data_IF_744649121594
#
_entry.id   IF_744649121594
#
_cell.length_a   1.000
_cell.length_b   1.000
_cell.length_c   1.000
_cell.angle_alpha   90.00
_cell.angle_beta   90.00
_cell.angle_gamma   90.00
#
_symmetry.space_group_name_H-M   'P 1'
#
loop_
_entity.id
_entity.type
_entity.pdbx_description
1 polymer ?
#
# COMPACT_ATOMS: atom_id res chain seq x y z
N UNK A 1 -75.56 14.93 3.37
CA UNK A 1 -74.39 15.27 2.43
C UNK A 1 -73.05 14.62 3.19
N UNK A 2 -72.64 13.35 3.81
CA UNK A 2 -71.99 12.91 4.37
C UNK A 2 -70.55 12.98 3.71
N UNK A 3 -69.71 13.16 4.57
CA UNK A 3 -67.85 13.11 4.17
C UNK A 3 -67.11 12.21 3.87
N UNK A 4 -66.76 11.35 3.14
CA UNK A 4 -66.19 10.37 3.11
C UNK A 4 -64.75 10.47 3.56
N UNK A 5 -64.19 10.05 4.70
CA UNK A 5 -63.27 9.83 5.44
C UNK A 5 -62.02 9.07 4.22
N UNK A 6 -60.95 8.89 4.28
CA UNK A 6 -60.02 8.74 3.05
C UNK A 6 -59.39 7.46 3.81
N UNK A 7 -59.94 6.46 2.84
CA UNK A 7 -59.67 4.70 3.34
C UNK A 7 -57.95 4.72 3.45
N UNK A 8 -57.58 4.35 4.88
CA UNK A 8 -56.33 4.12 5.21
C UNK A 8 -56.39 2.65 4.53
N UNK A 9 -55.30 2.05 3.24
CA UNK A 9 -55.59 1.07 3.24
C UNK A 9 -54.68 0.14 3.84
N UNK A 10 -55.05 -0.94 4.44
CA UNK A 10 -54.81 -2.00 5.37
C UNK A 10 -53.89 -3.26 4.97
N UNK A 11 -53.29 -2.86 3.71
CA UNK A 11 -52.06 -3.77 3.18
C UNK A 11 -50.62 -3.81 3.29
N UNK A 12 -50.74 -3.68 4.71
CA UNK A 12 -49.61 -3.58 5.13
C UNK A 12 -48.88 -5.05 5.14
N UNK A 13 -48.37 -5.49 4.42
CA UNK A 13 -47.72 -7.27 4.37
C UNK A 13 -46.96 -7.48 5.50
N UNK A 14 -47.39 -8.34 6.74
CA UNK A 14 -46.24 -8.41 7.41
C UNK A 14 -44.63 -8.65 7.46
N UNK A 15 -44.32 -8.80 5.87
CA UNK A 15 -42.69 -8.79 5.75
C UNK A 15 -42.68 -7.13 5.78
N UNK A 16 -43.58 -6.80 5.44
CA UNK A 16 -43.23 -4.98 5.24
C UNK A 16 -43.43 -4.16 6.93
N UNK A 17 -44.30 -4.76 7.79
CA UNK A 17 -44.23 -4.35 8.93
C UNK A 17 -42.71 -5.15 9.84
N UNK A 18 -42.54 -5.80 9.50
CA UNK A 18 -41.19 -6.28 10.31
C UNK A 18 -39.60 -6.40 9.24
N UNK A 19 -39.89 -5.13 8.48
CA UNK A 19 -38.70 -4.83 7.94
C UNK A 19 -37.75 -4.06 8.73
N UNK A 20 -36.21 -4.43 8.52
CA UNK A 20 -35.68 -3.99 9.23
C UNK A 20 -35.43 -1.78 9.14
N UNK A 21 -35.42 -1.42 10.18
CA UNK A 21 -35.60 0.11 10.36
C UNK A 21 -34.32 0.22 10.45
N UNK A 22 -33.10 0.18 10.34
CA UNK A 22 -31.82 0.39 9.86
C UNK A 22 -31.07 0.07 8.82
N UNK A 23 -32.04 0.17 7.75
CA UNK A 23 -30.72 0.12 6.30
C UNK A 23 -30.27 0.93 6.09
N UNK A 24 -29.47 0.63 5.43
CA UNK A 24 -27.93 1.43 5.52
C UNK A 24 -27.89 2.45 4.55
N UNK A 25 -28.50 2.27 3.09
CA UNK A 25 -28.39 2.70 2.10
C UNK A 25 -28.91 4.40 2.06
N UNK A 26 -29.70 4.80 3.40
CA UNK A 26 -30.34 6.07 4.04
C UNK A 26 -28.88 6.78 4.29
N UNK A 27 -28.28 6.30 4.70
CA UNK A 27 -27.05 6.24 5.90
C UNK A 27 -25.70 6.94 5.00
N UNK A 28 -25.72 5.99 3.72
CA UNK A 28 -25.09 6.22 2.77
C UNK A 28 -24.42 6.90 1.64
N UNK A 29 -26.25 7.26 1.30
CA UNK A 29 -26.39 8.14 0.10
C UNK A 29 -26.56 9.36 0.65
N UNK A 30 -26.14 10.55 0.77
CA UNK A 30 -26.60 12.34 1.15
C UNK A 30 -27.74 12.38 1.11
N UNK A 31 -28.10 12.60 -0.38
CA UNK A 31 -29.79 13.59 -0.91
C UNK A 31 -30.68 12.60 -0.59
N UNK A 32 -31.52 13.57 0.07
CA UNK A 32 -33.05 12.91 0.31
C UNK A 32 -33.69 13.28 -0.59
N UNK A 33 -35.46 12.29 -0.76
CA UNK A 33 -36.13 12.66 -2.00
C UNK A 33 -36.61 13.92 -2.06
N UNK A 34 -36.33 14.78 -1.33
CA UNK A 34 -36.50 16.31 -1.55
C UNK A 34 -35.58 16.65 -2.15
N UNK A 35 -34.21 16.81 -1.89
CA UNK A 35 -33.19 16.78 -2.75
C UNK A 35 -33.08 16.67 -4.08
N UNK A 36 -33.16 15.26 -3.90
CA UNK A 36 -33.14 14.47 -5.67
C UNK A 36 -34.36 15.29 -6.40
N UNK A 37 -35.40 15.57 -5.89
CA UNK A 37 -36.50 16.44 -6.86
C UNK A 37 -35.89 17.60 -7.23
N UNK A 38 -35.56 18.83 -5.94
CA UNK A 38 -35.09 19.57 -6.37
C UNK A 38 -33.67 19.77 -7.37
N UNK A 39 -32.80 18.45 -6.93
CA UNK A 39 -31.79 18.35 -8.38
C UNK A 39 -32.22 18.17 -9.49
N UNK A 40 -33.36 17.04 -9.60
CA UNK A 40 -34.06 17.12 -10.72
C UNK A 40 -34.56 18.34 -11.62
N UNK A 41 -35.31 19.44 -10.87
CA UNK A 41 -35.94 20.08 -11.34
C UNK A 41 -34.92 21.00 -11.75
N UNK A 42 -33.63 21.45 -11.05
CA UNK A 42 -32.39 21.97 -12.02
C UNK A 42 -32.20 21.83 -13.25
N UNK A 43 -32.12 20.36 -13.08
CA UNK A 43 -31.46 19.59 -14.54
C UNK A 43 -33.00 19.22 -15.67
N UNK A 44 -34.12 20.16 -15.43
CA UNK A 44 -35.10 19.86 -16.25
C UNK A 44 -35.33 18.34 -16.75
N UNK A 45 -35.37 17.43 -15.17
CA UNK A 45 -35.66 16.27 -15.74
C UNK A 45 -36.93 15.82 -14.69
N UNK A 46 -37.44 14.19 -14.97
CA UNK A 46 -38.63 14.04 -14.40
C UNK A 46 -38.54 13.02 -13.43
N UNK A 47 -37.32 12.49 -13.60
CA UNK A 47 -36.90 11.18 -12.92
C UNK A 47 -35.37 10.89 -13.20
N UNK A 48 -34.58 10.42 -11.96
CA UNK A 48 -33.72 9.34 -12.07
C UNK A 48 -33.22 8.53 -13.19
N UNK A 49 -34.43 7.95 -13.37
CA UNK A 49 -34.17 6.94 -14.96
C UNK A 49 -34.15 7.44 -15.85
N UNK A 50 -35.06 8.64 -16.48
CA UNK A 50 -34.70 9.48 -17.87
C UNK A 50 -33.38 10.03 -17.52
N UNK A 51 -32.91 10.70 -15.62
CA UNK A 51 -30.94 11.44 -15.98
C UNK A 51 -30.33 9.88 -16.69
N UNK A 52 -30.71 8.65 -16.39
CA UNK A 52 -29.84 7.14 -16.42
C UNK A 52 -29.90 7.59 -17.92
N UNK A 53 -31.42 7.03 -18.46
CA UNK A 53 -31.09 7.06 -20.29
C UNK A 53 -30.68 7.92 -20.86
N UNK A 54 -30.46 8.99 -20.34
CA UNK A 54 -29.66 10.40 -21.16
C UNK A 54 -28.13 10.10 -20.76
N UNK A 55 -27.66 9.81 -19.88
CA UNK A 55 -26.59 9.34 -19.54
C UNK A 55 -25.60 8.44 -20.23
N UNK A 56 -26.32 6.88 -19.96
CA UNK A 56 -25.80 5.81 -20.24
C UNK A 56 -26.11 5.07 -21.66
N UNK A 57 -25.76 5.14 -23.05
CA UNK A 57 -26.36 4.64 -23.77
C UNK A 57 -26.80 2.97 -23.77
N UNK A 58 -27.52 2.95 -23.92
CA UNK A 58 -28.62 1.52 -23.69
C UNK A 58 -28.04 0.57 -24.45
N UNK A 59 -26.94 0.59 -25.15
CA UNK A 59 -26.55 -0.54 -25.68
C UNK A 59 -25.23 -0.97 -24.51
N UNK A 60 -25.00 -0.26 -24.05
CA UNK A 60 -23.95 -1.21 -22.63
C UNK A 60 -25.05 -0.85 -20.95
N UNK A 61 -26.00 -0.82 -20.91
CA UNK A 61 -27.00 -1.05 -19.64
C UNK A 61 -27.00 -2.47 -19.42
N UNK A 62 -26.87 -2.51 -18.33
CA UNK A 62 -27.55 -4.13 -17.96
C UNK A 62 -28.84 -4.34 -18.32
N UNK A 63 -29.16 -5.34 -18.77
CA UNK A 63 -30.38 -5.44 -18.90
C UNK A 63 -31.41 -6.76 -17.78
N UNK A 64 -30.79 -6.50 -16.88
CA UNK A 64 -31.43 -7.30 -15.66
C UNK A 64 -30.38 -6.50 -14.67
N UNK A 65 -31.65 -6.49 -13.12
CA UNK A 65 -30.93 -5.70 -12.14
C UNK A 65 -29.45 -7.24 -11.73
N UNK A 66 -28.29 -6.15 -10.61
CA UNK A 66 -27.70 -7.38 -10.37
C UNK A 66 -28.67 -8.68 -9.69
N UNK A 67 -27.60 -9.87 -9.97
CA UNK A 67 -27.93 -10.49 -9.20
C UNK A 67 -26.73 -10.99 -7.88
N UNK A 68 -27.43 -10.66 -6.56
CA UNK A 68 -26.27 -11.01 -5.79
C UNK A 68 -26.73 -12.07 -4.56
N UNK A 69 -25.58 -12.55 -4.59
CA UNK A 69 -25.76 -14.11 -3.35
C UNK A 69 -25.82 -13.65 -2.15
N UNK A 70 -27.37 -14.08 -1.65
CA UNK A 70 -26.82 -13.70 0.01
C UNK A 70 -28.12 -12.72 0.07
N UNK A 71 -28.56 -11.62 -0.89
CA UNK A 71 -29.72 -10.98 -1.56
C UNK A 71 -30.91 -11.25 -1.15
N UNK A 72 -31.87 -11.02 -0.15
CA UNK A 72 -33.03 -11.56 0.15
C UNK A 72 -33.85 -10.91 -0.86
N UNK A 73 -34.82 -11.13 -1.80
CA UNK A 73 -35.69 -10.31 -3.38
C UNK A 73 -36.69 -9.46 -2.06
N UNK A 74 -36.60 -8.38 -2.60
CA UNK A 74 -37.63 -7.13 -1.38
C UNK A 74 -36.94 -7.08 0.06
N UNK A 75 -36.15 -7.45 0.31
CA UNK A 75 -35.57 -7.08 1.70
C UNK A 75 -33.92 -6.63 1.78
N UNK A 76 -33.50 -5.35 2.20
CA UNK A 76 -32.64 -4.82 2.41
C UNK A 76 -31.89 -5.63 3.80
N UNK A 77 -30.81 -6.12 4.18
CA UNK A 77 -30.79 -6.58 5.83
C UNK A 77 -30.14 -4.61 6.32
N UNK A 78 -30.40 -5.00 7.65
CA UNK A 78 -30.12 -3.77 8.50
C UNK A 78 -28.84 -3.71 8.76
N UNK A 79 -27.91 -2.47 8.88
CA UNK A 79 -26.75 -2.44 9.88
C UNK A 79 -26.31 -3.59 10.81
N UNK A 80 -27.12 -3.77 11.84
CA UNK A 80 -27.08 -4.46 12.72
C UNK A 80 -27.32 -5.96 12.04
N UNK A 81 -27.67 -6.33 11.45
CA UNK A 81 -28.06 -7.62 10.74
C UNK A 81 -26.62 -8.43 10.50
N UNK A 82 -26.10 -7.21 8.99
CA UNK A 82 -25.04 -7.13 8.26
C UNK A 82 -23.70 -7.19 9.35
N UNK A 83 -23.80 -6.87 10.56
CA UNK A 83 -22.48 -7.08 11.89
C UNK A 83 -22.04 -8.70 12.55
N UNK A 84 -23.66 -9.16 12.60
CA UNK A 84 -23.81 -10.30 12.90
C UNK A 84 -23.55 -11.20 12.03
N UNK A 85 -23.78 -11.19 10.98
CA UNK A 85 -23.45 -11.76 9.73
C UNK A 85 -22.13 -11.86 9.94
N UNK A 86 -21.00 -10.73 10.03
CA UNK A 86 -20.01 -11.19 9.87
C UNK A 86 -18.86 -11.32 10.79
N UNK A 87 -19.42 -11.47 11.70
CA UNK A 87 -18.77 -11.75 13.21
C UNK A 87 -19.48 -13.70 13.02
N UNK A 88 -20.44 -14.03 12.74
CA UNK A 88 -20.77 -15.45 12.39
C UNK A 88 -19.38 -15.86 11.31
N UNK A 89 -19.30 -15.23 10.50
CA UNK A 89 -18.06 -15.38 9.45
C UNK A 89 -16.84 -15.58 10.36
N UNK A 90 -16.64 -14.83 10.93
CA UNK A 90 -15.26 -14.07 11.42
C UNK A 90 -14.98 -15.76 12.48
N UNK A 91 -16.10 -15.98 13.21
CA UNK A 91 -15.49 -16.96 14.28
C UNK A 91 -15.25 -18.33 13.84
N UNK A 92 -15.38 -18.88 12.41
CA UNK A 92 -14.95 -19.97 12.17
C UNK A 92 -13.03 -19.45 11.48
N UNK A 93 -12.39 -18.30 12.15
CA UNK A 93 -11.00 -18.02 11.93
C UNK A 93 -10.41 -18.47 13.46
N UNK A 94 -9.75 -19.48 13.48
CA UNK A 94 -8.84 -19.97 14.28
C UNK A 94 -7.48 -19.13 14.67
N UNK A 95 -7.23 -18.39 15.91
CA UNK A 95 -6.32 -17.16 16.32
C UNK A 95 -5.11 -18.44 16.77
N UNK A 96 -4.17 -18.42 16.56
CA UNK A 96 -3.38 -19.29 17.37
C UNK A 96 -2.35 -18.16 17.03
N UNK A 97 -0.76 -18.65 18.05
CA UNK A 97 0.55 -18.54 18.38
C UNK A 97 1.01 -18.34 17.42
N UNK A 98 1.25 -17.47 15.74
CA UNK A 98 2.11 -17.79 14.85
C UNK A 98 3.58 -17.27 15.20
N UNK A 99 4.18 -18.61 15.35
CA UNK A 99 5.98 -18.48 15.13
C UNK A 99 6.63 -18.68 14.32
N UNK A 100 5.68 -18.31 13.16
CA UNK A 100 5.85 -18.70 11.63
C UNK A 100 7.23 -17.86 11.08
N UNK A 101 7.29 -16.42 11.27
CA UNK A 101 8.39 -15.35 10.95
C UNK A 101 7.85 -15.25 9.07
N UNK A 102 8.56 -15.19 8.38
CA UNK A 102 8.76 -15.13 6.96
C UNK A 102 8.25 -13.74 6.76
N UNK A 103 8.55 -12.84 7.45
CA UNK A 103 8.37 -11.12 7.54
C UNK A 103 6.99 -10.77 8.05
N UNK A 104 6.30 -11.32 9.00
CA UNK A 104 5.47 -11.34 10.04
C UNK A 104 5.36 -11.67 10.75
N UNK A 105 5.35 -10.80 11.76
CA UNK A 105 5.54 -10.83 12.98
C UNK A 105 4.21 -10.67 14.29
N UNK A 106 3.96 -10.99 15.08
CA UNK A 106 2.73 -10.67 16.16
C UNK A 106 3.16 -9.22 16.55
N UNK A 107 2.82 -8.53 17.28
CA UNK A 107 3.08 -7.23 17.56
C UNK A 107 1.70 -6.55 18.36
N UNK A 108 2.15 -5.70 19.70
CA UNK A 108 1.00 -5.00 19.86
C UNK A 108 1.05 -3.48 19.44
N UNK A 109 -0.02 -3.38 18.64
CA UNK A 109 -0.67 -2.23 18.41
C UNK A 109 -0.94 -1.17 19.43
N UNK A 110 -0.28 -0.16 20.01
CA UNK A 110 -0.66 0.41 20.98
C UNK A 110 -1.64 0.98 21.16
N UNK A 111 -3.21 0.72 22.45
CA UNK A 111 -3.87 1.29 22.40
C UNK A 111 -4.70 2.56 21.74
N UNK A 112 -3.72 3.59 21.96
CA UNK A 112 -3.60 4.88 21.92
C UNK A 112 -3.72 5.28 20.47
N UNK A 113 -3.02 4.93 19.59
CA UNK A 113 -2.79 4.61 18.45
C UNK A 113 -4.00 3.50 17.48
N UNK A 114 -4.44 2.55 17.85
CA UNK A 114 -5.57 1.79 17.88
C UNK A 114 -6.29 3.15 17.98
N UNK A 115 -7.18 3.59 18.69
CA UNK A 115 -8.32 4.42 18.89
C UNK A 115 -8.22 5.29 18.37
N UNK A 116 -6.91 6.72 18.44
CA UNK A 116 -6.52 7.49 17.89
C UNK A 116 -6.83 8.16 16.36
N UNK A 117 -5.88 6.73 16.17
CA UNK A 117 -5.54 6.93 14.86
C UNK A 117 -5.91 5.81 13.68
N UNK A 118 -5.94 4.57 14.04
CA UNK A 118 -6.96 3.96 13.07
C UNK A 118 -8.30 4.02 12.65
N UNK A 119 -8.60 4.29 14.13
CA UNK A 119 -10.33 4.05 14.45
C UNK A 119 -10.83 5.32 14.43
N UNK A 120 -9.96 6.45 13.76
CA UNK A 120 -10.06 8.14 13.68
C UNK A 120 -10.50 8.24 12.69
N UNK A 121 -11.94 8.49 12.73
CA UNK A 121 -12.30 9.29 10.69
C UNK A 121 -11.41 10.09 10.28
N UNK A 122 -11.37 11.09 11.37
CA UNK A 122 -10.10 12.46 11.00
C UNK A 122 -8.60 11.97 10.42
N UNK A 123 -7.69 10.58 10.65
CA UNK A 123 -7.01 10.16 9.66
C UNK A 123 -7.07 9.16 8.81
N UNK A 124 -8.07 8.41 8.62
CA UNK A 124 -8.44 7.66 7.46
C UNK A 124 -9.46 8.35 6.58
N UNK A 125 -10.06 9.05 6.50
CA UNK A 125 -11.28 9.90 5.16
C UNK A 125 -10.53 10.56 4.30
N UNK A 126 -8.99 11.18 4.87
CA UNK A 126 -8.50 12.28 3.81
C UNK A 126 -8.20 11.21 2.77
N UNK A 127 -7.40 12.00 1.64
CA UNK A 127 -6.85 11.15 0.67
C UNK A 127 -5.29 11.45 0.65
N UNK A 128 -4.27 11.86 -0.43
CA UNK A 128 -3.55 11.92 -0.88
C UNK A 128 -3.29 13.29 -0.33
N UNK A 129 -2.64 13.88 0.26
CA UNK A 129 -1.84 15.20 0.62
C UNK A 129 -1.54 15.78 -0.77
N UNK A 130 -2.44 16.20 -1.89
CA UNK A 130 -2.15 17.24 -3.32
C UNK A 130 -2.22 18.55 -2.80
N UNK A 131 -3.07 18.85 -1.49
CA UNK A 131 -3.10 20.18 -0.92
C UNK A 131 -2.44 20.29 0.38
N UNK A 132 -1.23 20.79 0.50
CA UNK A 132 -0.29 20.64 1.19
C UNK A 132 -0.49 21.66 2.30
N UNK A 133 -1.22 22.50 2.34
CA UNK A 133 -1.39 23.68 2.94
C UNK A 133 -2.74 23.05 4.38
N UNK A 134 -3.44 22.45 4.02
CA UNK A 134 -4.50 21.82 4.78
C UNK A 134 -4.16 20.36 4.75
N UNK A 135 -2.90 19.71 5.22
CA UNK A 135 -2.50 18.45 4.76
C UNK A 135 -0.93 18.46 5.79
N UNK A 136 -0.49 19.29 6.66
CA UNK A 136 0.40 19.49 7.22
C UNK A 136 0.90 18.14 8.17
N UNK A 137 -0.59 17.83 8.80
CA UNK A 137 0.07 16.92 9.98
C UNK A 137 0.20 15.33 9.87
N UNK A 138 -0.52 15.04 8.18
CA UNK A 138 -0.10 13.84 8.03
C UNK A 138 1.22 13.85 7.04
N UNK A 139 1.56 15.00 6.54
CA UNK A 139 2.80 15.02 5.81
C UNK A 139 4.00 15.16 6.83
N UNK A 140 4.19 15.45 8.07
CA UNK A 140 4.89 15.39 8.80
C UNK A 140 4.98 14.11 9.70
N UNK A 141 3.66 13.42 10.16
CA UNK A 141 4.04 12.38 10.44
C UNK A 141 5.10 11.25 9.24
N UNK A 142 4.80 11.35 8.20
CA UNK A 142 5.23 10.63 6.72
C UNK A 142 6.20 11.07 7.03
N UNK A 143 7.12 12.33 7.42
CA UNK A 143 8.14 12.55 7.98
C UNK A 143 8.81 12.26 8.65
N UNK A 144 8.03 11.77 9.67
CA UNK A 144 8.67 10.83 10.83
C UNK A 144 8.74 9.86 10.49
N UNK A 145 8.26 9.15 9.58
CA UNK A 145 8.05 7.93 9.45
C UNK A 145 9.66 7.57 8.34
N UNK A 146 9.76 8.58 6.97
CA UNK A 146 10.74 8.50 6.74
C UNK A 146 12.46 8.62 7.32
N UNK A 147 12.12 9.77 8.97
CA UNK A 147 13.29 9.93 9.00
C UNK A 147 13.38 8.40 10.57
N UNK A 148 12.70 7.85 10.71
CA UNK A 148 13.14 6.63 11.46
C UNK A 148 13.69 5.74 10.23
N UNK A 149 13.11 5.72 9.23
CA UNK A 149 13.71 4.60 8.55
C UNK A 149 15.09 4.88 7.98
N UNK A 150 15.77 6.22 8.08
CA UNK A 150 16.98 6.99 7.57
C UNK A 150 17.90 6.60 8.59
N UNK A 151 17.49 6.43 10.02
CA UNK A 151 17.68 6.46 11.31
C UNK A 151 18.37 4.96 11.15
N UNK A 152 17.53 4.58 11.28
CA UNK A 152 17.07 2.35 11.35
C UNK A 152 18.06 1.96 10.46
N UNK A 153 17.69 2.64 9.10
CA UNK A 153 18.91 1.16 8.16
C UNK A 153 19.90 2.18 7.57
N UNK A 154 20.45 3.73 8.18
CA UNK A 154 21.73 4.16 8.07
C UNK A 154 21.84 4.88 6.79
N UNK A 155 20.74 5.08 6.12
CA UNK A 155 20.59 5.78 5.31
C UNK A 155 20.05 6.49 4.30
N UNK A 156 20.64 7.54 3.44
CA UNK A 156 20.01 9.19 3.91
C UNK A 156 18.89 9.62 3.46
N UNK A 157 18.57 8.71 2.69
CA UNK A 157 16.88 9.20 1.77
C UNK A 157 15.95 7.75 2.24
N UNK A 158 14.74 8.13 2.51
CA UNK A 158 13.35 6.92 2.33
C UNK A 158 12.47 7.50 1.36
N UNK A 159 11.52 6.40 1.48
CA UNK A 159 10.34 6.91 0.49
C UNK A 159 9.03 7.39 2.18
N UNK A 160 7.86 7.26 1.46
CA UNK A 160 6.37 7.57 2.27
C UNK A 160 6.13 6.02 1.93
N UNK A 161 6.51 5.19 1.94
CA UNK A 161 6.00 3.79 1.90
C UNK A 161 5.92 3.49 0.71
N UNK A 162 5.60 1.79 0.52
CA UNK A 162 5.34 1.17 -0.24
C UNK A 162 4.26 0.08 -0.19
N UNK A 163 3.99 -0.97 -1.56
CA UNK A 163 3.06 -1.71 -0.66
C UNK A 163 3.53 -3.11 0.28
N UNK A 164 4.22 -3.49 0.47
CA UNK A 164 4.99 -4.57 1.10
C UNK A 164 6.42 -4.78 0.50
N UNK A 165 6.74 -5.77 1.92
CA UNK A 165 8.40 -6.16 1.54
C UNK A 165 8.61 -6.57 0.16
N UNK A 166 7.84 -7.55 -0.42
CA UNK A 166 7.82 -8.22 -1.73
C UNK A 166 7.97 -7.18 -2.88
N UNK A 167 6.96 -6.39 -3.19
CA UNK A 167 7.07 -5.06 -4.25
C UNK A 167 8.39 -4.25 -3.65
N UNK A 168 8.71 -3.89 -2.45
CA UNK A 168 9.14 -3.02 -2.50
C UNK A 168 10.93 -3.76 -2.69
N UNK A 169 10.85 -5.02 -2.61
CA UNK A 169 12.21 -5.40 -2.90
C UNK A 169 12.42 -5.54 -4.86
N UNK A 170 11.36 -5.75 -5.12
CA UNK A 170 11.06 -5.61 -7.01
C UNK A 170 11.23 -4.25 -7.25
N UNK A 171 10.51 -3.21 -6.54
CA UNK A 171 11.40 -1.56 -6.98
C UNK A 171 12.68 -1.17 -6.81
N UNK A 172 13.37 -1.90 -5.89
CA UNK A 172 14.81 -1.59 -5.84
C UNK A 172 15.45 -2.31 -6.76
N UNK A 173 14.97 -3.55 -6.98
CA UNK A 173 15.67 -4.53 -8.23
C UNK A 173 15.64 -3.43 -9.62
N UNK A 174 14.61 -3.20 -9.52
CA UNK A 174 14.38 -2.43 -11.03
C UNK A 174 15.08 -1.10 -11.19
N UNK A 175 14.95 -0.36 -9.92
CA UNK A 175 15.49 0.82 -9.46
C UNK A 175 17.83 0.19 -9.94
N UNK A 176 17.76 -0.33 -8.71
CA UNK A 176 19.29 -0.88 -9.11
C UNK A 176 19.83 -0.74 -10.69
N UNK A 177 19.29 -1.54 -11.25
CA UNK A 177 18.92 -1.66 -12.58
C UNK A 177 18.74 -0.22 -13.79
N UNK A 178 18.22 0.31 -13.28
CA UNK A 178 17.92 1.17 -13.89
C UNK A 178 19.06 2.78 -13.74
N UNK A 179 19.80 2.73 -12.75
CA UNK A 179 20.87 3.72 -12.45
C UNK A 179 22.02 3.28 -13.17
N UNK A 180 22.27 1.65 -13.74
CA UNK A 180 23.80 0.94 -13.95
C UNK A 180 23.82 1.95 -15.25
N UNK A 181 24.87 2.35 -15.66
CA UNK A 181 25.40 3.45 -16.86
C UNK A 181 25.50 1.78 -18.40
N UNK A 182 24.95 0.70 -17.94
CA UNK A 182 25.55 -0.26 -19.10
C UNK A 182 23.86 -1.54 -18.90
N UNK A 183 23.98 -2.18 -19.85
CA UNK A 183 22.82 -2.57 -20.27
C UNK A 183 23.18 -4.30 -19.54
N UNK A 184 23.13 -3.51 -18.53
CA UNK A 184 23.25 -4.87 -16.77
C UNK A 184 21.66 -5.22 -16.76
N UNK A 185 21.60 -6.25 -17.08
CA UNK A 185 20.05 -7.07 -16.50
C UNK A 185 19.93 -8.39 -15.78
N UNK A 186 20.97 -8.82 -15.30
CA UNK A 186 21.37 -9.88 -14.58
C UNK A 186 21.23 -9.62 -12.95
N UNK A 187 21.06 -10.21 -11.91
CA UNK A 187 20.53 -9.43 -10.56
C UNK A 187 20.60 -11.16 -10.10
N UNK A 188 21.22 -10.92 -9.01
CA UNK A 188 21.41 -12.47 -7.99
C UNK A 188 20.68 -11.93 -7.16
N UNK A 189 20.17 -13.08 -6.72
CA UNK A 189 19.37 -13.36 -5.41
C UNK A 189 19.77 -14.25 -4.52
N UNK A 190 19.80 -14.08 -2.93
CA UNK A 190 20.14 -14.66 -2.10
C UNK A 190 18.44 -16.01 -1.65
N UNK A 191 19.12 -17.33 -1.86
CA UNK A 191 18.07 -17.86 -1.58
C UNK A 191 17.67 -18.07 -0.23
N UNK A 192 18.41 -17.40 0.50
CA UNK A 192 17.84 -17.40 1.79
C UNK A 192 16.65 -16.23 2.22
N UNK A 193 16.22 -15.18 1.49
CA UNK A 193 15.54 -14.11 1.32
C UNK A 193 14.31 -14.98 1.53
N UNK A 194 13.24 -14.19 2.16
CA UNK A 194 11.64 -15.01 1.70
C UNK A 194 11.26 -15.38 0.33
N UNK A 195 10.65 -16.43 0.82
CA UNK A 195 10.22 -17.35 -0.44
C UNK A 195 9.29 -16.10 -1.01
N UNK A 196 8.31 -15.77 -1.15
CA UNK A 196 7.59 -14.67 -1.42
C UNK A 196 7.79 -13.63 -2.07
N UNK A 197 9.12 -12.88 -1.41
CA UNK A 197 10.38 -11.89 -2.06
C UNK A 197 10.83 -12.14 -3.39
N UNK A 198 11.31 -13.71 -3.20
CA UNK A 198 11.97 -13.84 -4.72
C UNK A 198 10.89 -14.33 -5.71
N UNK A 199 9.80 -14.57 -5.29
CA UNK A 199 8.45 -15.16 -6.12
C UNK A 199 8.08 -13.27 -6.89
N UNK A 200 7.99 -12.82 -5.87
CA UNK A 200 8.00 -11.08 -6.54
C UNK A 200 8.56 -10.39 -7.20
N UNK A 201 9.75 -10.89 -6.65
CA UNK A 201 11.27 -10.50 -7.67
C UNK A 201 11.61 -10.91 -8.66
N UNK A 202 11.59 -12.16 -8.98
CA UNK A 202 11.13 -12.87 -10.06
C UNK A 202 10.20 -12.44 -10.93
N UNK A 203 8.88 -12.68 -10.67
CA UNK A 203 7.40 -12.22 -11.64
C UNK A 203 7.94 -11.30 -12.12
N UNK A 204 8.19 -10.08 -11.41
CA UNK A 204 8.82 -8.54 -11.92
C UNK A 204 9.96 -8.18 -12.94
N UNK A 205 10.92 -9.11 -12.37
CA UNK A 205 12.09 -9.33 -13.06
C UNK A 205 11.71 -9.79 -14.71
N UNK A 206 11.15 -10.62 -15.10
CA UNK A 206 10.68 -11.40 -16.04
C UNK A 206 9.73 -10.62 -16.83
N UNK A 207 8.79 -9.63 -16.69
CA UNK A 207 8.04 -8.83 -17.02
C UNK A 207 9.20 -7.58 -17.35
N UNK A 208 9.93 -7.09 -16.67
CA UNK A 208 11.10 -6.34 -17.47
C UNK A 208 12.05 -6.40 -18.03
N UNK A 209 12.47 -7.97 -18.31
CA UNK A 209 13.47 -8.15 -19.50
C UNK A 209 14.49 -8.54 -18.45
N UNK A 210 14.49 -8.46 -16.89
CA UNK A 210 15.85 -8.73 -16.13
C UNK A 210 16.17 -10.10 -16.07
N UNK A 211 17.37 -10.97 -16.03
CA UNK A 211 17.11 -12.15 -15.19
C UNK A 211 17.75 -12.60 -14.06
N UNK A 212 16.84 -13.14 -13.39
CA UNK A 212 17.22 -13.38 -11.86
C UNK A 212 17.72 -14.50 -11.74
N UNK A 213 18.94 -14.42 -11.20
CA UNK A 213 19.73 -15.67 -10.47
C UNK A 213 19.72 -15.80 -9.02
N UNK A 214 18.55 -17.46 -8.72
CA UNK A 214 18.44 -17.24 -7.35
C UNK A 214 19.43 -18.41 -6.59
N UNK A 215 20.53 -18.49 -5.86
CA UNK A 215 21.71 -19.09 -5.03
C UNK A 215 21.95 -19.00 -3.59
N UNK A 216 22.71 -19.83 -3.37
CA UNK A 216 23.01 -19.92 -1.92
C UNK A 216 24.00 -18.75 -1.99
N UNK A 217 24.24 -18.04 -0.65
CA UNK A 217 25.07 -16.96 -0.68
C UNK A 217 26.68 -17.44 -1.20
N UNK A 218 27.04 -18.83 -0.56
CA UNK A 218 28.56 -19.32 -1.26
C UNK A 218 28.43 -19.28 -2.38
N UNK A 219 27.70 -19.85 -3.07
CA UNK A 219 27.63 -19.25 -4.50
C UNK A 219 27.97 -18.26 -5.51
N UNK A 220 27.91 -16.96 -4.74
CA UNK A 220 27.66 -15.61 -5.43
C UNK A 220 29.27 -15.55 -6.53
N UNK A 221 29.22 -15.93 -7.58
CA UNK A 221 30.60 -15.12 -8.57
C UNK A 221 30.65 -13.68 -8.15
N UNK A 222 30.81 -13.57 -7.71
CA UNK A 222 31.40 -11.61 -7.63
C UNK A 222 32.54 -11.18 -7.81
N UNK A 223 33.64 -12.60 -8.62
CA UNK A 223 35.15 -12.60 -8.60
C UNK A 223 35.60 -12.13 -10.02
N UNK A 224 34.39 -12.90 -10.86
CA UNK A 224 35.28 -13.39 -12.60
C UNK A 224 34.41 -12.01 -13.61
N UNK A 225 35.30 -11.21 -13.61
CA UNK A 225 35.50 -9.83 -14.60
C UNK A 225 34.24 -10.30 -15.86
N UNK A 226 34.21 -11.32 -16.26
CA UNK A 226 33.48 -11.51 -16.98
C UNK A 226 31.96 -11.91 -16.92
N UNK A 227 31.57 -12.23 -16.07
CA UNK A 227 30.45 -12.31 -14.96
C UNK A 227 30.01 -11.05 -14.57
N UNK A 228 31.31 -10.16 -14.15
CA UNK A 228 30.06 -9.23 -13.84
C UNK A 228 29.55 -7.62 -14.98
N UNK A 229 30.42 -8.00 -16.11
CA UNK A 229 29.67 -7.26 -17.19
C UNK A 229 27.92 -7.25 -17.28
N UNK A 230 27.04 -7.88 -16.63
CA UNK A 230 25.89 -7.81 -16.83
C UNK A 230 25.41 -8.13 -15.21
N UNK A 231 26.00 -8.10 -14.71
CA UNK A 231 25.16 -7.93 -12.85
C UNK A 231 25.11 -6.55 -12.61
N UNK A 232 23.58 -6.56 -12.46
CA UNK A 232 23.15 -4.92 -11.82
C UNK A 232 23.41 -4.80 -10.18
N UNK A 233 22.59 -5.76 -10.49
CA UNK A 233 22.42 -5.73 -8.32
C UNK A 233 22.26 -7.49 -8.25
N UNK A 234 22.53 -7.02 -6.33
CA UNK A 234 22.69 -7.98 -5.75
C UNK A 234 21.10 -7.82 -4.09
N UNK A 235 20.96 -8.89 -4.34
CA UNK A 235 19.81 -8.77 -3.30
C UNK A 235 20.18 -9.87 -1.93
N UNK A 236 20.01 -9.75 -0.45
CA UNK A 236 20.14 -10.42 0.18
C UNK A 236 19.34 -9.62 1.77
N UNK A 237 18.96 -10.95 2.55
CA UNK A 237 18.09 -10.10 3.79
C UNK A 237 19.03 -10.73 4.81
N UNK A 238 18.47 -9.62 5.35
CA UNK A 238 19.26 -9.15 6.77
C UNK A 238 18.41 -8.63 8.31
N UNK A 239 18.04 -10.12 9.12
CA UNK A 239 18.17 -11.19 9.45
C UNK A 239 17.97 -12.25 7.95
N UNK A 240 18.53 -12.80 7.63
CA UNK A 240 18.05 -14.32 6.80
C UNK A 240 16.83 -15.00 6.97
N UNK A 241 16.03 -15.27 6.14
CA UNK A 241 14.68 -16.00 6.47
C UNK A 241 14.59 -17.19 7.51
N UNK A 242 16.16 -17.95 7.51
CA UNK A 242 15.87 -19.36 8.50
C UNK A 242 16.59 -18.20 10.14
N UNK A 243 16.41 -16.88 10.19
CA UNK A 243 17.41 -16.32 11.06
C UNK A 243 18.43 -15.87 11.68
N UNK A 244 19.61 -16.37 10.39
CA UNK A 244 20.68 -16.24 10.64
C UNK A 244 20.95 -14.51 10.54
N UNK A 245 22.24 -14.19 11.22
CA UNK A 245 22.87 -12.78 11.13
C UNK A 245 24.17 -12.95 10.42
N UNK A 246 24.53 -12.54 9.40
CA UNK A 246 25.73 -12.14 8.30
C UNK A 246 26.57 -10.93 8.01
N UNK A 247 27.50 -11.21 8.15
CA UNK A 247 28.36 -9.75 7.95
C UNK A 247 28.10 -9.67 5.63
N UNK A 248 27.88 -8.96 5.75
CA UNK A 248 27.50 -8.53 4.17
C UNK A 248 29.15 -7.44 4.14
N UNK A 249 29.73 -7.38 4.63
CA UNK A 249 30.86 -5.58 4.52
C UNK A 249 31.66 -6.17 3.37
N UNK A 250 32.01 -7.78 3.29
CA UNK A 250 32.62 -8.04 1.95
C UNK A 250 32.06 -8.00 1.01
N UNK A 251 31.12 -8.40 0.70
CA UNK A 251 29.94 -8.90 -0.13
C UNK A 251 29.50 -7.54 -0.88
N UNK A 252 29.31 -6.26 -0.24
CA UNK A 252 29.34 -5.07 -0.19
C UNK A 252 30.46 -4.63 -1.32
N UNK A 253 31.49 -5.19 -1.03
CA UNK A 253 32.65 -4.42 -1.41
C UNK A 253 32.79 -5.14 -3.06
N UNK A 254 32.61 -6.23 -2.78
CA UNK A 254 32.79 -7.48 -4.00
C UNK A 254 31.95 -7.07 -5.17
N UNK A 255 30.62 -6.79 -4.73
CA UNK A 255 29.54 -6.26 -5.79
C UNK A 255 30.03 -5.17 -6.31
N UNK A 256 30.57 -4.03 -5.38
CA UNK A 256 30.73 -2.79 -5.91
C UNK A 256 31.80 -2.77 -6.27
N UNK A 257 33.13 -3.58 -6.23
CA UNK A 257 33.96 -3.93 -7.42
C UNK A 257 33.84 -4.03 -8.75
N UNK A 258 32.37 -5.27 -8.65
CA UNK A 258 31.49 -5.87 -9.72
C UNK A 258 31.22 -4.53 -10.70
N UNK A 259 30.57 -3.47 -10.07
CA UNK A 259 29.84 -2.33 -10.63
C UNK A 259 28.83 -2.64 -10.60
N UNK A 260 27.82 -3.65 -9.41
CA UNK A 260 26.73 -4.41 -8.86
C UNK A 260 25.90 -3.22 -7.98
N UNK A 261 24.90 -3.10 -7.79
CA UNK A 261 24.59 -2.49 -6.44
C UNK A 261 24.22 -3.34 -5.59
N UNK A 262 24.25 -3.12 -4.04
CA UNK A 262 23.12 -3.84 -3.07
C UNK A 262 22.04 -3.67 -2.43
N UNK A 263 21.30 -4.51 -2.78
CA UNK A 263 19.92 -4.33 -1.71
C UNK A 263 19.93 -5.10 -0.72
N UNK A 264 19.59 -4.77 0.97
CA UNK A 264 19.26 -5.25 2.24
C UNK A 264 17.74 -5.41 1.97
N UNK A 265 17.12 -6.90 2.38
CA UNK A 265 16.22 -6.78 2.85
C UNK A 265 16.23 -6.60 4.39
N UNK A 266 15.34 -6.32 5.43
CA UNK A 266 15.37 -6.21 6.23
C UNK A 266 14.67 -6.18 7.51
N UNK A 267 14.74 -5.72 8.65
CA UNK A 267 13.61 -5.97 9.59
C UNK A 267 14.27 -4.51 11.00
N UNK A 268 13.20 -3.77 10.93
CA UNK A 268 13.23 -2.41 11.37
C UNK A 268 14.09 -2.74 13.26
N UNK A 269 12.96 -3.75 13.84
CA UNK A 269 13.35 -4.13 14.70
C UNK A 269 14.18 -4.75 15.25
N UNK A 270 14.87 -5.40 14.52
CA UNK A 270 16.46 -6.15 13.94
C UNK A 270 17.48 -5.11 14.26
N UNK A 271 16.83 -3.88 13.56
CA UNK A 271 18.32 -2.79 13.83
C UNK A 271 18.04 -1.87 14.64
N UNK A 272 16.98 -1.90 15.76
CA UNK A 272 17.42 -1.77 16.90
C UNK A 272 18.88 -2.21 17.68
N UNK A 273 19.53 -3.12 17.62
CA UNK A 273 20.66 -3.54 18.34
C UNK A 273 21.65 -3.96 16.84
N UNK A 274 21.21 -4.16 15.72
CA UNK A 274 21.99 -5.25 14.61
C UNK A 274 22.74 -3.93 13.81
N UNK A 275 23.87 -3.90 13.33
CA UNK A 275 24.63 -3.18 13.12
C UNK A 275 23.76 -2.68 11.73
N UNK A 276 23.63 -1.37 11.15
CA UNK A 276 22.41 -0.63 10.24
C UNK A 276 22.99 -1.18 8.58
N UNK A 277 22.64 -1.21 7.73
CA UNK A 277 22.85 -1.56 6.18
C UNK A 277 23.67 -0.75 6.11
N UNK A 278 23.40 0.64 5.45
CA UNK A 278 24.47 1.68 5.50
C UNK A 278 25.50 1.85 6.11
N UNK A 279 25.63 1.36 7.23
CA UNK A 279 27.34 1.03 7.85
C UNK A 279 27.92 0.21 7.09
N UNK A 280 27.87 -0.74 6.73
CA UNK A 280 28.33 -2.04 5.63
C UNK A 280 28.36 -2.28 4.62
N UNK A 281 27.87 -1.12 3.80
CA UNK A 281 27.80 -0.52 2.30
C UNK A 281 26.62 -1.12 1.54
N UNK A 282 25.30 -1.42 2.13
CA UNK A 282 24.37 -1.31 0.91
C UNK A 282 23.42 0.18 0.52
N UNK A 283 23.38 -0.20 -0.64
CA UNK A 283 23.03 0.90 -1.62
C UNK A 283 21.66 1.21 -1.38
N UNK A 284 21.10 -0.07 -0.95
CA UNK A 284 19.14 0.05 -0.84
C UNK A 284 18.77 -0.85 0.72
N UNK A 285 17.68 -0.39 0.91
CA UNK A 285 17.24 -1.07 1.92
C UNK A 285 15.71 -0.68 2.12
N UNK A 286 15.09 -2.62 2.39
CA UNK A 286 13.57 -2.43 2.14
C UNK A 286 13.35 -3.64 3.10
N UNK A 287 12.10 -3.63 3.27
CA UNK A 287 11.20 -3.60 4.50
C UNK A 287 10.25 -3.92 4.81
N UNK A 288 9.48 -4.72 5.74
CA UNK A 288 8.15 -4.24 6.09
C UNK A 288 8.20 -3.64 7.67
N UNK A 289 7.45 -2.24 7.78
CA UNK A 289 7.09 -1.83 8.94
C UNK A 289 6.41 -2.37 9.74
N UNK A 290 5.46 -3.66 9.55
CA UNK A 290 4.49 -4.82 10.20
C UNK A 290 4.80 -4.36 11.65
N UNK A 291 5.88 -4.84 12.33
CA UNK A 291 6.09 -5.21 13.56
C UNK A 291 6.32 -3.68 14.51
N UNK A 292 6.24 -2.62 14.08
CA UNK A 292 6.15 -1.50 14.72
C UNK A 292 4.42 -0.77 14.60
N UNK A 293 3.77 -1.96 15.63
CA UNK A 293 2.78 -1.55 16.38
C UNK A 293 1.24 -1.78 15.04
N UNK A 294 1.72 -2.70 13.76
CA UNK A 294 0.82 -2.92 13.16
C UNK A 294 0.38 -4.19 13.17
N UNK A 295 -1.27 -4.76 13.02
CA UNK A 295 -1.93 -5.89 13.02
C UNK A 295 -1.37 -6.91 11.74
N UNK A 296 -1.05 -8.18 12.34
CA UNK A 296 -0.66 -8.95 11.39
C UNK A 296 -1.60 -8.68 10.22
N UNK A 297 -3.15 -8.81 10.05
CA UNK A 297 -3.88 -8.47 9.02
C UNK A 297 -4.17 -9.60 7.98
N UNK A 298 -3.66 -10.99 8.22
CA UNK A 298 -4.05 -11.89 7.56
C UNK A 298 -3.14 -11.39 6.35
N UNK A 299 -1.99 -10.52 5.78
CA UNK A 299 -1.08 -10.12 5.06
C UNK A 299 -1.37 -8.78 4.85
N UNK A 300 -1.88 -7.66 5.53
CA UNK A 300 -1.70 -6.44 5.60
C UNK A 300 -3.01 -6.07 6.07
N UNK A 301 -2.93 -4.53 5.73
CA UNK A 301 -1.90 -3.75 4.70
C UNK A 301 -1.07 -3.12 5.87
N UNK A 302 -0.02 -3.02 5.53
CA UNK A 302 1.21 -3.10 6.54
C UNK A 302 2.33 -2.02 4.82
N UNK A 303 2.95 -0.82 5.50
CA UNK A 303 3.80 0.21 5.06
C UNK A 303 4.98 -0.76 5.26
N UNK A 304 5.69 -0.80 3.43
CA UNK A 304 6.39 -1.03 3.55
C UNK A 304 7.99 0.13 2.92
N UNK A 305 8.94 0.08 3.32
CA UNK A 305 9.87 1.03 3.51
C UNK A 305 10.98 0.62 2.09
N UNK A 306 11.41 1.80 1.98
CA UNK A 306 12.72 1.84 0.85
C UNK A 306 13.65 2.82 0.80
N UNK A 307 14.78 2.87 1.90
CA UNK A 307 16.14 3.26 2.01
C UNK A 307 16.87 3.40 0.76
N UNK A 308 17.57 4.67 0.70
CA UNK A 308 18.67 4.61 -0.61
C UNK A 308 19.53 5.58 -0.39
N UNK A 309 20.88 5.56 -0.70
CA UNK A 309 21.69 6.32 -1.03
C UNK A 309 21.32 7.63 -1.85
N UNK A 310 22.19 8.45 -2.07
CA UNK A 310 21.32 9.74 -2.63
C UNK A 310 21.66 9.56 -4.14
N UNK A 311 22.45 9.09 -4.53
CA UNK A 311 22.27 8.21 -5.86
C UNK A 311 21.32 8.16 -6.91
N UNK A 312 20.14 7.37 -5.85
CA UNK A 312 18.68 7.29 -6.54
C UNK A 312 18.07 8.08 -6.23
N UNK A 313 18.19 9.62 -5.72
CA UNK A 313 16.49 10.64 -5.48
C UNK A 313 16.26 10.97 -6.74
N UNK A 314 16.64 10.57 -7.99
CA UNK A 314 15.46 10.91 -9.11
C UNK A 314 15.31 9.35 -9.70
N UNK A 315 15.05 8.60 -9.20
CA UNK A 315 14.80 7.12 -9.20
C UNK A 315 13.84 6.43 -8.42
N UNK A 316 14.12 6.95 -7.06
CA UNK A 316 13.09 6.30 -6.16
C UNK A 316 11.71 6.51 -6.26
N UNK A 317 11.22 4.90 -6.09
CA UNK A 317 9.85 4.99 -5.96
C UNK A 317 9.16 5.45 -5.32
N UNK A 318 7.78 5.90 -5.44
CA UNK A 318 6.48 6.81 -4.56
C UNK A 318 6.62 8.00 -4.05
N UNK A 319 6.60 8.17 -3.14
CA UNK A 319 5.66 9.58 -2.70
C UNK A 319 7.13 9.96 -1.80
N UNK A 320 7.68 10.79 -2.13
CA UNK A 320 8.91 11.58 -0.45
C UNK A 320 8.43 12.75 -0.09
N UNK A 321 7.93 12.98 0.96
CA UNK A 321 8.08 14.32 1.93
C UNK A 321 9.07 14.85 2.17
N UNK A 322 9.09 16.28 1.55
CA UNK A 322 10.13 17.15 1.78
C UNK A 322 10.16 18.53 2.54
N UNK A 323 10.76 19.15 3.14
CA UNK A 323 10.49 20.08 4.03
C UNK A 323 10.81 21.23 3.42
N UNK A 324 9.92 22.38 3.04
CA UNK A 324 10.20 23.69 1.81
C UNK A 324 10.01 24.95 3.21
N UNK A 325 9.54 26.00 2.68
CA UNK A 325 8.98 27.28 2.90
C UNK A 325 7.75 27.39 2.69
N UNK A 326 6.72 28.02 3.44
CA UNK A 326 5.64 28.58 2.57
C UNK A 326 5.77 30.16 2.37
N UNK A 327 4.54 30.71 1.94
CA UNK A 327 4.64 32.25 1.50
C UNK A 327 5.33 33.29 2.48
N UNK A 328 5.13 33.11 3.59
CA UNK A 328 5.36 33.67 4.61
C UNK A 328 7.03 33.65 5.52
N UNK A 329 7.71 32.71 4.37
CA UNK A 329 9.41 31.89 4.74
C UNK A 329 8.95 30.77 6.19
N UNK A 330 8.20 30.21 6.32
CA UNK A 330 8.18 29.72 7.75
C UNK A 330 7.74 28.06 6.97
N UNK A 331 8.74 27.27 7.90
CA UNK A 331 8.78 26.09 7.46
C UNK A 331 7.65 24.95 7.45
N UNK A 332 7.60 24.71 6.60
CA UNK A 332 6.42 23.76 6.02
C UNK A 332 6.63 22.69 5.06
N UNK A 333 6.23 21.28 4.94
CA UNK A 333 5.79 20.02 4.38
C UNK A 333 5.28 20.09 3.22
N UNK A 334 5.79 19.47 1.94
CA UNK A 334 5.07 18.92 1.17
C UNK A 334 5.63 17.51 0.15
N UNK A 335 5.08 16.98 -0.48
CA UNK A 335 5.16 16.31 -1.35
C UNK A 335 6.88 16.80 -2.62
N UNK A 336 7.44 15.85 -2.59
CA UNK A 336 8.60 16.66 -3.07
C UNK A 336 9.18 15.61 -4.52
N UNK A 337 9.90 16.14 -5.27
CA UNK A 337 10.53 15.46 -6.53
C UNK A 337 8.96 14.82 -7.34
N UNK A 338 7.74 15.13 -7.22
CA UNK A 338 6.66 14.86 -8.07
C UNK A 338 6.69 14.16 -9.34
N UNK A 339 7.57 15.37 -9.85
CA UNK A 339 7.86 14.56 -11.60
C UNK A 339 8.15 12.98 -11.19
N UNK A 340 8.69 12.39 -10.70
CA UNK A 340 9.36 11.05 -10.78
C UNK A 340 7.81 10.72 -11.10
N UNK A 341 6.66 11.05 -10.22
CA UNK A 341 5.44 9.74 -10.01
C UNK A 341 4.47 9.81 -11.50
N UNK A 342 3.81 8.64 -11.68
CA UNK A 342 2.86 8.38 -12.90
C UNK A 342 2.09 9.70 -13.05
N UNK A 343 1.48 10.37 -12.52
CA UNK A 343 0.61 11.20 -12.57
C UNK A 343 1.41 12.56 -13.31
N UNK A 344 2.54 12.68 -13.55
CA UNK A 344 3.29 13.74 -14.08
C UNK A 344 3.85 12.87 -15.32
N UNK A 345 4.55 11.86 -15.36
CA UNK A 345 5.41 11.06 -16.32
C UNK A 345 5.30 9.55 -16.97
N UNK A 346 3.63 9.57 -16.82
CA UNK A 346 3.34 8.31 -17.17
C UNK A 346 4.28 6.91 -16.89
N UNK A 347 4.43 6.60 -18.61
CA UNK A 347 5.14 5.27 -18.77
C UNK A 347 6.29 5.58 -18.27
N UNK A 348 7.09 6.85 -18.72
CA UNK A 348 8.12 7.58 -17.97
C UNK A 348 8.27 7.54 -16.22
N UNK A 349 7.46 7.73 -15.72
CA UNK A 349 7.75 7.18 -14.43
C UNK A 349 8.54 6.21 -13.53
N UNK A 350 9.41 6.53 -12.37
CA UNK A 350 10.07 5.40 -11.43
C UNK A 350 9.43 4.23 -11.38
N UNK A 351 7.63 4.27 -11.09
CA UNK A 351 6.98 2.90 -10.64
C UNK A 351 5.48 3.55 -11.29
N UNK A 352 4.96 2.59 -11.49
CA UNK A 352 3.14 2.70 -11.38
C UNK A 352 2.61 2.76 -10.25
N UNK A 353 3.30 3.05 -9.14
CA UNK A 353 2.70 3.06 -7.32
C UNK A 353 1.80 4.50 -7.34
N UNK A 354 0.48 4.50 -6.94
CA UNK A 354 -0.21 6.11 -7.21
C UNK A 354 -0.82 5.87 -5.27
N UNK A 355 -1.63 4.94 -5.27
CA UNK A 355 -1.92 4.35 -3.73
C UNK A 355 -0.87 3.60 -3.13
N UNK A 356 -0.38 3.89 -1.74
CA UNK A 356 0.42 3.02 -1.18
C UNK A 356 -0.34 3.10 0.17
N UNK A 357 0.63 2.80 1.15
CA UNK A 357 0.28 2.58 2.47
C UNK A 357 0.83 3.63 3.40
N UNK A 358 0.25 4.90 3.41
CA UNK A 358 0.48 5.86 4.10
C UNK A 358 -0.16 6.44 5.51
#
# INVERSE_FOLDING_TARGET
>A
MTESQPAVSSDLSVSALLAPSDTFVHRHIGPREADIAAMLESLELDSLDQLIAQTIPESIRAAAPLSLPGAIEGRDPGEREVLEQLRAMMSANELKRSLIGMGYYDTITPPVIQRNILENPGWYTQYTPYQAEISQGRLEALLIYQTMITDLTGLPMANASLLDEATAAAEAVHMCVGVTRSKRTRVLVASDCHPQTIAVVQTRAEAAGFVVDVRALADFELADAAAHKQLAAVLVQYPTTDGRVLDYSELCERAHKAGAKVIVATDLLALTVLRAPGSFGADVAVGSAQRFGVPLGYGGPHAAFLAATNEFKRKMPGRIIGVSRDARGQRAFRMAMQTREQHIRREKATSNICTAQV
#
